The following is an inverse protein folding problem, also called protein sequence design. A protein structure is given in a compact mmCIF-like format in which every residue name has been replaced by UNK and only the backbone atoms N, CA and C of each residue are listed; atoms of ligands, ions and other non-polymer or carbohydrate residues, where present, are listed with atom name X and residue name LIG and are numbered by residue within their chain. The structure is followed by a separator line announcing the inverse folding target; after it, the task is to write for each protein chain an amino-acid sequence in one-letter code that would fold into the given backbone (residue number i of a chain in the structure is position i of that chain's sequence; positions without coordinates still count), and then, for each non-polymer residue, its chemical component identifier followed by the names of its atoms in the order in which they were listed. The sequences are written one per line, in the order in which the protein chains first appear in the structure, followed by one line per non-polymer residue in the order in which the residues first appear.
data_IF_983633633966
#
_entry.id   IF_983633633966
#
_cell.length_a   1.000
_cell.length_b   1.000
_cell.length_c   1.000
_cell.angle_alpha   90.00
_cell.angle_beta   90.00
_cell.angle_gamma   90.00
#
_symmetry.space_group_name_H-M   'P 1'
#
loop_
_entity.id
_entity.type
_entity.pdbx_description
1 polymer ?
#
# COMPACT_ATOMS: atom_id res chain seq x y z
N UNK A 1 40.80 -42.84 -21.98
CA UNK A 1 40.89 -43.69 -23.10
C UNK A 1 39.34 -44.00 -23.29
N UNK A 2 39.50 -43.21 -24.80
CA UNK A 2 38.16 -42.41 -25.73
C UNK A 2 37.12 -44.01 -25.91
N UNK A 3 35.77 -43.07 -26.21
CA UNK A 3 34.73 -44.18 -27.67
C UNK A 3 33.46 -42.88 -27.24
N UNK A 4 32.96 -42.59 -28.03
CA UNK A 4 33.21 -41.87 -29.40
C UNK A 4 31.51 -42.36 -29.83
N UNK A 5 30.29 -41.42 -30.77
CA UNK A 5 29.29 -42.44 -31.71
C UNK A 5 28.38 -42.34 -30.70
N UNK A 6 26.66 -41.85 -30.92
CA UNK A 6 26.28 -41.27 -32.24
C UNK A 6 24.82 -40.94 -31.68
N UNK A 7 24.51 -40.11 -32.54
CA UNK A 7 22.82 -40.01 -32.70
C UNK A 7 21.71 -39.99 -33.15
N UNK A 8 20.90 -40.17 -32.60
CA UNK A 8 20.02 -40.73 -33.86
C UNK A 8 18.44 -39.52 -33.40
N UNK A 9 17.81 -39.03 -34.43
CA UNK A 9 16.66 -37.98 -34.71
C UNK A 9 15.34 -38.76 -34.95
N UNK A 10 14.12 -38.85 -34.85
CA UNK A 10 12.97 -39.18 -36.20
C UNK A 10 12.73 -38.34 -36.92
N UNK A 11 12.22 -38.49 -37.89
CA UNK A 11 11.55 -37.38 -39.09
C UNK A 11 10.32 -37.49 -39.39
N UNK A 12 9.76 -36.51 -39.55
CA UNK A 12 8.08 -36.03 -39.83
C UNK A 12 7.83 -37.27 -41.41
N UNK A 13 6.39 -37.38 -40.93
CA UNK A 13 5.69 -37.73 -42.16
C UNK A 13 4.88 -36.63 -42.77
N UNK A 14 4.10 -36.35 -43.78
CA UNK A 14 3.67 -35.37 -44.16
C UNK A 14 2.31 -36.23 -44.59
N UNK A 15 1.55 -35.84 -44.90
CA UNK A 15 -0.04 -35.66 -45.85
C UNK A 15 -0.41 -34.49 -46.20
N UNK A 16 -0.77 -34.43 -47.42
CA UNK A 16 -1.30 -33.27 -48.41
C UNK A 16 -2.72 -33.48 -47.91
N UNK A 17 -3.89 -32.59 -48.40
CA UNK A 17 -3.97 -31.43 -49.32
C UNK A 17 -5.44 -30.90 -49.24
N UNK A 18 -5.56 -29.56 -49.13
CA UNK A 18 -6.79 -28.52 -50.34
C UNK A 18 -8.26 -28.65 -50.03
N UNK A 19 -8.75 -27.24 -50.68
CA UNK A 19 -9.03 -26.47 -49.59
C UNK A 19 -10.60 -26.21 -49.58
N UNK A 20 -11.04 -24.98 -49.20
CA UNK A 20 -12.16 -24.36 -49.90
C UNK A 20 -12.05 -23.01 -48.46
N UNK A 21 -12.47 -21.85 -48.99
CA UNK A 21 -12.85 -20.39 -49.07
C UNK A 21 -12.89 -19.99 -47.47
N UNK A 22 -12.50 -18.63 -47.57
CA UNK A 22 -13.02 -17.34 -47.01
C UNK A 22 -14.48 -17.07 -46.44
N UNK A 23 -14.41 -16.59 -45.37
CA UNK A 23 -15.77 -16.01 -45.04
C UNK A 23 -15.05 -15.19 -43.14
N UNK A 24 -15.18 -13.89 -43.62
CA UNK A 24 -14.85 -12.79 -42.62
C UNK A 24 -15.51 -13.21 -41.42
N UNK A 25 -15.16 -13.09 -39.99
CA UNK A 25 -15.82 -12.96 -38.50
C UNK A 25 -16.68 -11.34 -38.87
N UNK A 26 -18.11 -11.16 -38.77
CA UNK A 26 -19.32 -10.64 -38.71
C UNK A 26 -18.88 -9.50 -37.05
N UNK A 27 -18.78 -8.35 -36.95
CA UNK A 27 -18.90 -7.30 -35.86
C UNK A 27 -20.37 -7.04 -35.19
N UNK A 28 -20.27 -7.57 -33.93
CA UNK A 28 -21.65 -7.43 -33.33
C UNK A 28 -22.03 -5.88 -33.35
N UNK A 29 -23.46 -5.12 -33.97
CA UNK A 29 -23.71 -4.05 -34.01
C UNK A 29 -24.36 -3.69 -32.24
N UNK A 30 -24.65 -2.29 -31.93
CA UNK A 30 -25.26 -2.22 -30.58
C UNK A 30 -26.46 -2.23 -30.62
N UNK A 31 -27.10 -2.85 -29.70
CA UNK A 31 -28.71 -2.87 -29.29
C UNK A 31 -28.80 -1.34 -28.75
N UNK A 32 -29.81 -1.14 -29.75
CA UNK A 32 -31.31 0.11 -29.20
C UNK A 32 -31.33 0.06 -28.38
N UNK A 33 -31.43 1.62 -27.56
CA UNK A 33 -32.41 2.74 -26.90
C UNK A 33 -33.58 2.36 -27.53
N UNK A 34 -34.13 2.47 -26.09
CA UNK A 34 -36.32 2.79 -26.41
C UNK A 34 -36.47 3.66 -24.79
N UNK A 35 -37.42 4.15 -25.07
CA UNK A 35 -37.85 6.10 -25.36
C UNK A 35 -37.69 6.74 -23.70
N UNK A 36 -37.66 7.82 -24.22
CA UNK A 36 -37.94 8.98 -22.76
C UNK A 36 -39.59 8.95 -22.66
N UNK A 37 -40.01 8.87 -21.17
CA UNK A 37 -41.26 9.66 -21.06
C UNK A 37 -41.47 11.00 -20.63
N UNK A 38 -42.68 11.67 -21.20
CA UNK A 38 -42.95 12.59 -21.26
C UNK A 38 -42.49 13.96 -20.06
N UNK A 39 -42.63 15.24 -20.51
CA UNK A 39 -42.84 16.41 -19.96
C UNK A 39 -44.27 16.62 -19.86
N UNK A 40 -44.93 17.46 -18.87
CA UNK A 40 -46.20 17.99 -18.96
C UNK A 40 -46.16 19.50 -18.76
N UNK A 41 -46.46 20.16 -19.93
CA UNK A 41 -47.70 21.20 -19.85
C UNK A 41 -46.81 22.60 -19.42
N UNK A 42 -46.32 23.41 -20.39
CA UNK A 42 -46.68 24.39 -20.40
C UNK A 42 -48.19 25.49 -20.15
N UNK A 43 -48.52 26.49 -19.19
CA UNK A 43 -48.61 27.57 -20.17
C UNK A 43 -48.97 28.63 -19.05
N UNK A 44 -49.71 30.02 -19.02
CA UNK A 44 -48.54 30.73 -19.76
C UNK A 44 -48.48 32.54 -19.28
N UNK A 45 -47.37 32.93 -19.77
CA UNK A 45 -47.22 34.22 -21.06
C UNK A 45 -48.11 35.49 -20.35
N UNK A 46 -47.43 36.25 -19.74
CA UNK A 46 -48.67 37.64 -20.65
C UNK A 46 -47.18 38.79 -21.24
N UNK A 47 -47.65 39.04 -22.21
CA UNK A 47 -46.65 40.01 -22.76
C UNK A 47 -46.41 41.63 -22.02
N UNK A 48 -45.74 42.32 -22.16
CA UNK A 48 -45.64 43.48 -22.76
C UNK A 48 -44.57 44.22 -23.04
N UNK A 49 -44.14 44.54 -24.50
CA UNK A 49 -43.12 45.53 -25.16
C UNK A 49 -41.74 46.21 -24.18
N UNK A 50 -41.02 46.34 -25.31
CA UNK A 50 -40.33 47.02 -25.55
C UNK A 50 -40.25 48.42 -25.65
N UNK A 51 -39.12 49.24 -24.83
CA UNK A 51 -38.97 50.67 -25.59
C UNK A 51 -37.78 51.14 -25.15
N UNK A 52 -37.11 51.66 -25.30
CA UNK A 52 -35.33 51.98 -25.28
C UNK A 52 -35.68 53.78 -24.37
N UNK A 53 -34.24 53.60 -23.25
CA UNK A 53 -33.47 54.64 -23.50
C UNK A 53 -32.95 54.96 -21.70
N UNK A 54 -31.80 55.04 -21.83
CA UNK A 54 -30.88 55.85 -21.20
C UNK A 54 -31.27 55.63 -19.64
N UNK A 55 -30.51 55.39 -18.97
CA UNK A 55 -29.49 56.22 -17.87
C UNK A 55 -28.73 56.04 -16.73
N UNK A 56 -27.86 56.45 -17.03
CA UNK A 56 -26.44 56.26 -15.97
C UNK A 56 -26.13 55.77 -14.50
N UNK A 57 -25.45 55.32 -13.64
CA UNK A 57 -24.97 55.59 -12.76
C UNK A 57 -25.57 54.74 -11.32
N UNK A 58 -25.21 53.52 -11.24
CA UNK A 58 -25.54 53.03 -9.89
C UNK A 58 -24.19 51.78 -9.51
N UNK A 59 -23.12 51.84 -8.20
CA UNK A 59 -22.71 51.15 -8.18
C UNK A 59 -22.78 49.79 -7.75
N UNK A 60 -22.16 48.73 -8.36
CA UNK A 60 -22.25 47.27 -8.01
C UNK A 60 -22.37 46.50 -6.41
N UNK A 61 -23.33 45.97 -5.99
CA UNK A 61 -23.13 45.55 -4.87
C UNK A 61 -21.91 44.44 -4.88
N UNK A 62 -21.46 44.67 -3.84
CA UNK A 62 -20.17 43.82 -3.34
C UNK A 62 -20.65 42.31 -2.65
N UNK A 63 -20.56 41.44 -3.76
CA UNK A 63 -21.18 39.91 -2.71
C UNK A 63 -20.08 40.10 -1.56
N UNK A 64 -20.67 40.14 -0.48
CA UNK A 64 -19.46 39.40 0.88
C UNK A 64 -19.66 37.86 0.74
N UNK A 65 -17.95 37.78 0.26
CA UNK A 65 -17.82 36.84 0.98
C UNK A 65 -18.13 35.78 2.41
N UNK A 66 -18.87 35.18 1.91
CA UNK A 66 -18.88 33.90 3.42
C UNK A 66 -17.55 33.65 3.86
N UNK A 67 -17.20 34.21 4.82
CA UNK A 67 -15.69 33.81 5.24
C UNK A 67 -16.52 32.64 6.30
N UNK A 68 -16.20 31.21 6.03
CA UNK A 68 -16.78 30.16 6.65
C UNK A 68 -15.35 30.34 7.94
N UNK A 69 -16.28 30.28 9.22
CA UNK A 69 -15.37 30.37 10.67
C UNK A 69 -14.44 28.82 10.48
N UNK A 70 -13.35 29.34 10.43
CA UNK A 70 -11.97 28.15 10.43
C UNK A 70 -12.76 27.58 11.62
N UNK A 71 -12.60 25.97 11.12
CA UNK A 71 -12.56 24.50 11.81
C UNK A 71 -11.59 24.62 13.18
N UNK A 72 -12.23 24.74 14.01
CA UNK A 72 -11.06 24.63 15.14
C UNK A 72 -9.91 23.57 14.79
N UNK A 73 -8.91 24.12 15.13
CA UNK A 73 -7.58 23.30 14.55
C UNK A 73 -6.72 23.22 16.33
N UNK A 74 -6.11 22.12 16.48
CA UNK A 74 -6.55 20.61 15.49
C UNK A 74 -8.22 19.76 15.56
N UNK A 75 -8.48 19.13 15.15
CA UNK A 75 -9.70 18.43 15.35
C UNK A 75 -9.54 18.19 16.47
N UNK A 76 -10.84 18.41 17.32
CA UNK A 76 -10.94 17.85 19.01
C UNK A 76 -11.05 16.07 19.23
N UNK A 77 -11.09 15.33 18.37
CA UNK A 77 -10.97 14.05 18.64
C UNK A 77 -9.33 13.62 18.31
N UNK A 78 -8.04 14.95 17.65
CA UNK A 78 -6.79 14.46 17.77
C UNK A 78 -6.16 15.54 18.46
N UNK A 79 -6.81 15.89 19.63
CA UNK A 79 -5.96 17.30 20.51
C UNK A 79 -4.69 16.66 21.50
N UNK A 80 -3.47 17.42 21.24
CA UNK A 80 -2.39 16.58 21.54
C UNK A 80 -2.42 15.99 23.18
N UNK A 81 -3.28 16.90 23.79
CA UNK A 81 -3.92 16.10 25.54
C UNK A 81 -3.76 14.53 25.62
N UNK A 82 -4.50 14.03 23.99
CA UNK A 82 -5.06 12.43 24.04
C UNK A 82 -4.36 11.81 23.84
N UNK A 83 -2.85 12.11 23.13
CA UNK A 83 -1.34 11.38 22.85
C UNK A 83 -0.69 11.00 24.06
N UNK A 84 -0.44 9.71 24.42
CA UNK A 84 -0.14 9.16 25.85
C UNK A 84 1.55 9.72 25.36
N UNK A 85 2.10 9.74 26.10
CA UNK A 85 3.62 10.00 26.86
C UNK A 85 4.01 8.50 25.47
N UNK A 86 5.17 8.95 25.10
CA UNK A 86 6.15 8.20 24.06
C UNK A 86 7.07 7.31 24.94
N UNK A 87 7.49 7.70 26.18
CA UNK A 87 8.09 7.65 27.11
C UNK A 87 8.21 6.04 27.32
N UNK A 88 8.39 5.51 27.35
CA UNK A 88 7.90 3.73 27.57
C UNK A 88 8.93 2.38 26.50
N UNK A 89 8.43 2.83 25.42
CA UNK A 89 8.50 2.28 24.80
C UNK A 89 10.28 1.29 24.95
N UNK A 90 10.38 -0.11 24.97
CA UNK A 90 11.53 -0.71 25.47
C UNK A 90 12.77 -0.06 24.29
N UNK A 91 13.90 0.35 24.92
CA UNK A 91 14.51 -0.06 24.50
C UNK A 91 15.58 -1.07 24.24
N UNK A 92 15.53 -1.88 23.27
CA UNK A 92 15.54 -3.34 23.26
C UNK A 92 17.51 -3.42 22.73
N UNK A 93 18.35 -3.77 23.98
CA UNK A 93 20.01 -3.69 23.61
C UNK A 93 20.24 -4.77 22.59
N UNK A 94 20.37 -4.43 21.34
CA UNK A 94 20.56 -5.33 20.19
C UNK A 94 21.67 -5.90 20.52
N UNK A 95 22.26 -7.41 20.08
CA UNK A 95 23.23 -8.27 20.20
C UNK A 95 24.25 -7.36 19.65
N UNK A 96 25.48 -7.49 19.89
CA UNK A 96 26.48 -7.01 18.74
C UNK A 96 27.19 -7.52 18.05
N UNK A 97 26.39 -7.03 16.82
CA UNK A 97 26.80 -7.49 15.52
C UNK A 97 27.95 -7.07 15.14
N UNK A 98 28.54 -7.90 14.24
CA UNK A 98 29.32 -7.99 13.41
C UNK A 98 29.13 -7.07 11.91
N UNK A 99 27.88 -7.56 11.23
CA UNK A 99 27.14 -7.38 10.39
C UNK A 99 27.58 -5.71 9.80
N UNK A 100 27.82 -5.78 8.53
CA UNK A 100 28.77 -4.82 7.77
C UNK A 100 27.77 -3.65 7.89
N UNK A 101 28.68 -2.03 8.19
CA UNK A 101 27.78 -0.85 8.25
C UNK A 101 27.00 -0.85 7.19
N UNK A 102 25.58 -0.64 7.33
CA UNK A 102 24.24 -0.50 6.18
C UNK A 102 24.26 0.54 5.41
N UNK A 103 25.93 1.31 5.41
CA UNK A 103 26.58 2.58 4.62
C UNK A 103 24.61 3.48 4.31
N UNK A 104 24.47 3.46 5.10
CA UNK A 104 23.25 4.47 5.38
C UNK A 104 23.08 4.31 7.18
N UNK A 105 23.18 5.08 7.50
CA UNK A 105 22.72 6.16 8.93
C UNK A 105 23.17 5.22 10.08
N UNK A 106 24.41 4.72 10.36
CA UNK A 106 24.75 3.88 11.36
C UNK A 106 24.06 4.39 12.44
N UNK A 107 23.48 4.12 13.64
CA UNK A 107 22.46 4.72 14.85
C UNK A 107 23.84 5.42 15.19
N UNK A 108 23.82 6.58 15.15
CA UNK A 108 24.82 7.93 15.52
C UNK A 108 24.09 7.94 17.13
N UNK A 109 24.48 6.89 18.43
CA UNK A 109 24.77 6.33 19.52
C UNK A 109 25.00 5.19 19.77
N UNK A 110 25.67 5.03 20.56
CA UNK A 110 25.62 3.92 21.28
C UNK A 110 24.42 3.80 22.64
N UNK A 111 23.54 4.41 22.03
CA UNK A 111 22.23 4.29 22.85
C UNK A 111 21.14 3.39 22.41
N UNK A 112 20.66 2.60 23.48
CA UNK A 112 19.34 1.86 23.36
C UNK A 112 18.53 2.83 22.63
N UNK A 113 17.98 2.45 21.06
CA UNK A 113 16.49 3.37 21.01
C UNK A 113 15.51 2.15 20.99
N UNK A 114 14.63 2.65 20.71
CA UNK A 114 13.05 1.93 20.45
C UNK A 114 13.08 2.28 18.84
N UNK A 115 12.73 0.97 18.12
CA UNK A 115 12.53 1.22 16.97
C UNK A 115 11.56 2.11 16.49
N UNK A 116 11.66 2.85 15.26
CA UNK A 116 10.50 3.41 14.70
C UNK A 116 9.42 2.65 14.07
N UNK A 117 8.66 2.64 15.30
CA UNK A 117 7.48 1.82 14.79
C UNK A 117 6.39 2.40 14.34
N UNK A 118 5.03 2.43 13.77
CA UNK A 118 3.75 2.59 13.74
C UNK A 118 3.11 1.99 12.64
N UNK A 119 2.05 2.93 11.71
CA UNK A 119 1.13 2.67 10.60
C UNK A 119 0.74 3.68 9.71
N UNK A 120 0.62 3.08 8.50
CA UNK A 120 -0.58 3.65 7.19
C UNK A 120 -1.39 4.74 7.65
N UNK A 121 -1.16 6.04 8.68
CA UNK A 121 -2.38 7.07 8.82
C UNK A 121 -3.11 7.60 7.88
N UNK A 122 -4.12 7.86 8.09
CA UNK A 122 -5.04 8.81 6.91
C UNK A 122 -4.10 10.32 7.16
N UNK A 123 -3.84 10.80 5.95
CA UNK A 123 -4.06 12.45 6.21
C UNK A 123 -5.31 13.34 5.76
N UNK A 124 -6.28 12.81 6.32
CA UNK A 124 -7.54 13.14 5.82
C UNK A 124 -7.73 14.57 6.70
N UNK A 125 -7.80 16.13 6.00
CA UNK A 125 -8.02 16.83 7.37
C UNK A 125 -6.12 17.74 6.72
N UNK A 126 -5.44 17.22 6.15
CA UNK A 126 -4.39 17.54 5.83
C UNK A 126 -2.95 16.98 6.20
N UNK A 127 -1.54 16.91 6.21
CA UNK A 127 -0.84 16.27 6.24
C UNK A 127 0.00 15.92 7.48
N UNK A 128 -0.23 17.13 8.87
CA UNK A 128 -0.69 17.18 10.02
C UNK A 128 -1.31 16.64 10.94
N UNK A 129 -2.73 15.77 10.78
CA UNK A 129 -3.38 15.28 10.83
C UNK A 129 -2.90 13.74 10.88
N UNK A 130 -1.70 13.38 9.82
CA UNK A 130 -1.49 12.09 10.25
C UNK A 130 -0.34 11.90 11.67
N UNK A 131 0.57 12.86 11.62
CA UNK A 131 1.68 12.62 12.73
C UNK A 131 0.75 13.12 13.82
N UNK A 132 -0.56 13.58 14.45
CA UNK A 132 -1.35 13.87 15.24
C UNK A 132 -2.06 12.10 15.19
N UNK A 133 -2.66 11.53 14.71
CA UNK A 133 -3.29 10.02 14.50
C UNK A 133 -2.11 8.99 14.88
N UNK A 134 -1.09 8.89 14.22
CA UNK A 134 0.11 8.21 14.22
C UNK A 134 0.67 8.59 16.02
N UNK A 135 0.31 9.60 17.00
CA UNK A 135 0.72 9.44 17.71
C UNK A 135 -0.39 9.13 18.84
N UNK A 136 -1.43 9.15 18.54
CA UNK A 136 -3.01 8.73 19.29
C UNK A 136 -2.74 7.14 19.42
N UNK A 137 -1.85 6.13 17.67
CA UNK A 137 -2.07 5.23 18.24
C UNK A 137 -1.19 4.73 18.81
N UNK A 138 0.07 5.57 19.48
CA UNK A 138 1.35 5.04 19.98
C UNK A 138 2.17 4.80 19.21
N UNK A 139 2.45 5.74 17.81
CA UNK A 139 3.25 5.46 17.11
C UNK A 139 4.55 6.33 17.30
N UNK A 140 6.39 5.88 16.97
CA UNK A 140 6.91 7.04 16.54
C UNK A 140 7.54 6.75 14.98
N UNK A 141 7.16 5.93 14.70
CA UNK A 141 7.47 5.59 13.10
C UNK A 141 6.18 5.79 12.60
N UNK A 142 5.78 5.99 10.90
CA UNK A 142 4.47 6.36 10.14
C UNK A 142 4.62 6.51 8.91
N UNK A 143 3.45 6.31 7.81
CA UNK A 143 3.37 6.64 6.58
C UNK A 143 2.05 7.19 6.03
N UNK A 144 1.86 8.06 5.56
CA UNK A 144 0.88 8.83 5.35
C UNK A 144 1.25 8.62 3.57
N UNK A 145 -0.50 8.96 2.53
CA UNK A 145 -0.11 9.83 1.42
C UNK A 145 -0.10 10.80 1.68
N UNK A 146 0.82 11.98 0.94
CA UNK A 146 0.86 13.25 0.92
C UNK A 146 -0.11 14.19 0.23
N UNK A 147 -0.86 12.99 -0.68
CA UNK A 147 -1.99 13.68 -1.66
C UNK A 147 -2.80 12.36 -1.46
N UNK A 148 -4.53 12.75 -2.09
CA UNK A 148 -5.19 12.07 -2.78
C UNK A 148 -4.72 10.87 -3.45
N UNK A 149 -4.51 9.45 -3.40
CA UNK A 149 -3.85 8.57 -3.71
C UNK A 149 -4.98 7.96 -4.91
N UNK A 150 -6.17 8.25 -5.40
CA UNK A 150 -7.29 8.46 -6.40
C UNK A 150 -7.13 9.26 -7.32
N UNK A 151 -5.94 10.69 -7.32
CA UNK A 151 -6.19 11.32 -7.90
C UNK A 151 -4.63 11.59 -8.52
N UNK A 152 -4.74 11.97 -9.77
CA UNK A 152 -3.09 12.67 -10.43
C UNK A 152 -2.69 14.00 -10.03
N UNK A 153 -3.78 14.83 -9.71
CA UNK A 153 -3.39 16.29 -9.70
C UNK A 153 -4.04 16.74 -8.04
N UNK A 154 -3.34 17.40 -7.18
CA UNK A 154 -3.88 17.79 -6.07
C UNK A 154 -3.76 19.42 -5.71
N UNK A 155 -4.62 20.34 -5.58
CA UNK A 155 -4.44 21.62 -5.16
C UNK A 155 -2.67 21.61 -4.55
N UNK A 156 -2.17 22.86 -4.78
CA UNK A 156 -0.56 23.22 -3.81
C UNK A 156 -1.21 22.98 -2.26
N UNK A 157 -0.05 23.11 -1.74
CA UNK A 157 -0.37 23.23 -0.16
C UNK A 157 -0.04 24.87 0.20
N UNK A 158 -0.85 24.97 1.28
CA UNK A 158 -0.72 26.49 1.85
C UNK A 158 0.18 27.03 2.73
N UNK A 159 0.94 27.63 2.73
CA UNK A 159 1.85 27.63 3.34
C UNK A 159 1.25 27.34 5.05
N UNK A 160 0.44 28.17 5.74
CA UNK A 160 -0.25 27.41 6.76
C UNK A 160 0.19 25.66 7.12
N UNK A 161 -0.35 24.99 6.15
CA UNK A 161 -0.61 23.54 5.82
C UNK A 161 0.77 22.92 6.21
N UNK A 162 2.20 23.17 5.64
CA UNK A 162 3.21 23.07 5.74
C UNK A 162 3.56 23.13 6.83
N UNK A 163 3.55 24.95 7.29
CA UNK A 163 3.88 25.17 9.13
C UNK A 163 3.30 24.44 10.01
N UNK A 164 2.72 24.28 10.40
CA UNK A 164 1.53 23.31 10.66
C UNK A 164 2.26 21.56 11.29
N UNK A 165 2.42 21.13 10.01
CA UNK A 165 3.05 20.22 9.82
C UNK A 165 4.61 20.00 10.31
N UNK A 166 5.44 21.22 10.14
CA UNK A 166 6.58 21.45 10.39
C UNK A 166 6.54 21.59 11.87
N UNK A 167 5.90 22.68 12.59
CA UNK A 167 5.60 22.44 13.86
C UNK A 167 5.55 21.15 15.08
N UNK A 168 4.11 20.36 14.42
CA UNK A 168 4.34 19.21 14.75
C UNK A 168 5.38 18.31 14.69
N UNK A 169 6.42 18.33 13.94
CA UNK A 169 7.34 17.51 13.76
C UNK A 169 8.71 17.79 14.83
N UNK A 170 8.56 19.05 15.48
CA UNK A 170 9.86 19.18 16.35
C UNK A 170 9.49 18.37 17.71
N UNK A 171 10.67 18.57 18.05
CA UNK A 171 10.61 17.97 19.66
C UNK A 171 9.56 17.91 20.78
N UNK A 172 9.33 17.33 21.75
CA UNK A 172 8.22 17.45 22.29
C UNK A 172 8.66 18.76 23.39
N UNK A 173 9.55 18.69 23.95
CA UNK A 173 10.46 19.95 24.14
C UNK A 173 9.84 21.57 23.68
N UNK A 174 10.03 21.15 22.21
CA UNK A 174 9.63 22.68 21.82
C UNK A 174 8.20 22.62 21.57
N UNK A 175 7.36 21.95 21.84
CA UNK A 175 5.97 21.94 22.29
C UNK A 175 5.47 21.05 20.80
N UNK A 176 6.42 20.19 19.86
CA UNK A 176 6.03 19.35 18.64
C UNK A 176 5.39 17.87 19.43
N UNK A 177 5.42 16.82 18.40
CA UNK A 177 5.28 15.85 18.46
C UNK A 177 6.52 14.86 18.65
N UNK A 178 7.64 15.24 18.42
CA UNK A 178 8.78 14.55 18.05
C UNK A 178 8.91 13.27 17.37
N UNK A 179 8.40 13.81 15.98
CA UNK A 179 8.63 12.88 14.70
C UNK A 179 10.47 13.65 13.95
N UNK A 180 11.46 12.21 14.31
CA UNK A 180 12.18 12.73 13.00
C UNK A 180 11.75 12.66 11.71
N UNK A 181 12.47 13.61 10.86
CA UNK A 181 12.24 13.08 9.40
C UNK A 181 13.04 11.70 8.38
N UNK A 182 13.46 10.71 9.15
CA UNK A 182 13.66 9.59 9.05
C UNK A 182 12.21 8.39 9.66
N UNK A 183 11.63 8.72 10.60
CA UNK A 183 10.62 8.53 11.46
C UNK A 183 9.35 8.28 10.42
N UNK A 184 8.90 8.45 8.91
CA UNK A 184 7.97 9.21 8.00
C UNK A 184 8.68 8.60 6.49
N UNK A 185 7.95 7.16 6.26
CA UNK A 185 7.92 7.03 4.63
C UNK A 185 6.81 6.93 4.08
N UNK A 186 6.57 8.44 3.50
CA UNK A 186 5.87 8.48 2.59
C UNK A 186 5.04 7.43 1.84
N UNK A 187 4.07 6.97 1.45
CA UNK A 187 3.94 5.83 0.30
C UNK A 187 2.80 6.48 -0.97
N UNK A 188 3.49 6.36 -2.26
CA UNK A 188 3.38 6.70 -3.43
C UNK A 188 1.93 6.38 -4.10
N UNK A 189 1.16 7.25 -4.39
CA UNK A 189 0.01 6.29 -5.34
C UNK A 189 -0.26 5.65 -6.13
N UNK A 190 -0.56 4.49 -6.05
CA UNK A 190 -1.34 3.29 -6.57
C UNK A 190 -1.42 3.25 -8.13
N UNK A 191 -1.52 4.57 -8.36
CA UNK A 191 -1.96 5.05 -9.88
C UNK A 191 -0.71 5.32 -10.81
N UNK A 192 0.33 5.33 -9.77
CA UNK A 192 1.99 5.45 -10.55
C UNK A 192 2.10 3.90 -11.41
N UNK A 193 2.48 4.00 -12.10
CA UNK A 193 3.18 2.93 -12.77
C UNK A 193 4.26 3.62 -13.77
N UNK A 194 5.72 3.83 -13.34
CA UNK A 194 7.16 4.60 -13.66
C UNK A 194 7.73 3.17 -14.95
N UNK A 195 7.46 1.83 -14.70
CA UNK A 195 7.35 0.78 -15.51
C UNK A 195 7.01 0.85 -16.44
N UNK A 196 5.61 1.66 -16.98
CA UNK A 196 4.48 1.78 -18.39
C UNK A 196 5.63 2.24 -19.58
N UNK A 197 5.56 1.57 -20.75
CA UNK A 197 6.33 1.96 -21.69
C UNK A 197 5.55 2.81 -22.54
N UNK A 198 4.12 2.96 -22.21
CA UNK A 198 3.39 4.11 -22.85
C UNK A 198 3.88 5.37 -22.71
N UNK A 199 4.30 6.09 -23.57
CA UNK A 199 5.27 7.52 -23.08
C UNK A 199 4.01 8.55 -22.39
N UNK A 200 2.60 8.85 -22.77
CA UNK A 200 1.77 9.36 -22.73
C UNK A 200 1.53 8.86 -20.92
N UNK A 201 1.06 7.96 -20.53
CA UNK A 201 1.12 7.20 -19.09
C UNK A 201 2.26 7.33 -18.26
N UNK A 202 2.98 6.87 -18.84
CA UNK A 202 4.73 7.04 -18.26
C UNK A 202 4.33 8.57 -18.30
N UNK A 203 4.06 9.44 -18.68
CA UNK A 203 4.52 10.68 -18.50
C UNK A 203 3.67 11.49 -17.00
N UNK A 204 2.17 11.13 -17.28
CA UNK A 204 1.40 10.95 -16.37
C UNK A 204 1.96 10.91 -14.91
N UNK A 205 2.10 9.27 -15.05
CA UNK A 205 3.06 8.90 -13.41
C UNK A 205 4.61 9.73 -13.02
N UNK A 206 5.18 9.86 -13.98
CA UNK A 206 6.16 10.92 -13.66
C UNK A 206 5.95 12.38 -12.85
N UNK A 207 4.78 13.02 -13.62
CA UNK A 207 4.28 14.28 -13.30
C UNK A 207 3.63 14.09 -11.57
N UNK A 208 3.03 12.95 -11.18
CA UNK A 208 2.47 12.30 -10.11
C UNK A 208 3.73 12.36 -9.26
N UNK A 209 4.68 11.17 -9.50
CA UNK A 209 5.55 11.07 -8.78
C UNK A 209 6.82 11.95 -8.30
N UNK A 210 6.46 13.24 -9.16
CA UNK A 210 7.57 14.04 -9.29
C UNK A 210 6.89 15.17 -8.39
N UNK A 211 5.23 15.52 -8.31
CA UNK A 211 4.81 16.56 -7.27
C UNK A 211 4.53 15.73 -6.17
N UNK A 212 4.17 14.25 -5.71
CA UNK A 212 4.10 13.51 -4.32
C UNK A 212 5.82 14.18 -3.86
N UNK A 213 7.49 13.61 -4.53
CA UNK A 213 8.66 14.09 -3.76
C UNK A 213 8.91 15.72 -3.41
N UNK A 214 7.97 16.78 -4.84
CA UNK A 214 7.75 17.61 -4.09
C UNK A 214 7.73 18.22 -2.89
N UNK A 215 5.94 17.68 -2.44
CA UNK A 215 5.55 17.97 -1.36
C UNK A 215 6.39 17.37 0.02
N UNK A 216 7.13 16.31 -0.23
CA UNK A 216 7.74 15.29 0.71
C UNK A 216 9.15 16.26 1.37
N UNK A 217 9.39 16.83 0.13
CA UNK A 217 10.69 18.29 0.56
C UNK A 217 9.98 19.42 0.99
N UNK A 218 8.81 19.42 0.24
CA UNK A 218 8.33 20.86 1.68
C UNK A 218 7.70 20.48 2.69
N UNK A 219 7.47 19.36 2.91
CA UNK A 219 7.08 19.07 4.45
C UNK A 219 8.21 18.73 5.07
N UNK A 220 9.41 18.72 4.39
CA UNK A 220 10.79 18.06 5.44
C UNK A 220 10.60 16.66 5.20
N UNK A 221 10.44 15.86 4.53
CA UNK A 221 10.14 14.47 4.74
C UNK A 221 10.92 14.09 3.92
N UNK A 222 12.38 12.92 3.73
CA UNK A 222 13.19 12.53 3.62
C UNK A 222 13.12 11.14 3.02
N UNK A 223 11.74 10.81 3.11
CA UNK A 223 11.71 8.83 2.59
C UNK A 223 10.44 8.76 1.86
N UNK A 224 10.19 8.72 0.48
CA UNK A 224 9.27 8.75 -0.43
C UNK A 224 9.07 7.16 -0.91
N UNK A 225 8.29 6.22 -0.22
CA UNK A 225 8.50 4.83 -0.99
C UNK A 225 6.98 4.78 -2.15
N UNK A 226 7.53 3.82 -2.54
CA UNK A 226 6.71 3.36 -4.06
C UNK A 226 6.66 2.13 -4.64
N UNK A 227 5.51 1.37 -5.54
CA UNK A 227 5.72 0.18 -5.94
C UNK A 227 6.32 0.93 -7.04
N UNK A 228 7.19 0.16 -7.95
CA UNK A 228 7.87 0.64 -8.94
C UNK A 228 6.92 0.49 -10.43
N UNK A 229 6.09 -0.89 -10.43
CA UNK A 229 5.18 -0.84 -11.80
C UNK A 229 5.24 -1.86 -12.46
N UNK A 230 4.74 -1.94 -13.90
CA UNK A 230 4.30 -3.04 -13.98
C UNK A 230 4.33 -2.94 -15.87
N UNK A 231 5.38 -3.70 -16.20
CA UNK A 231 5.52 -3.67 -17.85
C UNK A 231 4.26 -3.24 -18.53
N UNK A 232 3.04 -3.68 -18.11
CA UNK A 232 1.79 -4.23 -18.67
C UNK A 232 1.84 -5.19 -19.44
N UNK A 233 2.39 -5.83 -19.82
CA UNK A 233 3.02 -7.09 -20.98
C UNK A 233 3.39 -6.59 -21.96
N UNK A 234 3.64 -5.29 -22.31
CA UNK A 234 4.19 -4.46 -23.53
C UNK A 234 5.44 -4.15 -23.42
N UNK A 235 6.55 -4.31 -22.93
CA UNK A 235 7.99 -4.40 -22.89
C UNK A 235 8.43 -5.53 -21.72
N UNK A 236 9.61 -5.32 -22.24
CA UNK A 236 10.41 -6.39 -21.50
C UNK A 236 10.75 -6.12 -20.07
N UNK A 237 11.33 -6.62 -18.50
CA UNK A 237 11.35 -5.83 -17.38
C UNK A 237 12.62 -5.16 -17.49
N UNK A 238 13.76 -5.17 -18.59
CA UNK A 238 14.64 -4.67 -18.38
C UNK A 238 14.86 -2.96 -19.10
N UNK A 239 13.34 -3.02 -20.11
CA UNK A 239 13.09 -1.76 -20.55
C UNK A 239 12.37 -1.18 -19.41
N UNK A 240 11.58 -1.56 -18.68
CA UNK A 240 10.89 -1.17 -17.30
C UNK A 240 11.83 -0.67 -16.15
N UNK A 241 12.49 -1.02 -16.24
CA UNK A 241 14.26 -0.74 -15.07
C UNK A 241 14.58 0.39 -15.62
N UNK A 242 14.89 0.25 -17.00
CA UNK A 242 15.48 1.96 -17.46
C UNK A 242 14.35 2.74 -17.23
N UNK A 243 13.21 2.58 -17.91
CA UNK A 243 12.13 3.95 -17.73
C UNK A 243 12.15 4.15 -15.91
N UNK A 244 11.75 3.23 -14.99
CA UNK A 244 11.94 3.27 -13.47
C UNK A 244 13.48 4.52 -13.32
N UNK A 245 14.53 3.82 -13.44
CA UNK A 245 15.56 4.32 -13.45
C UNK A 245 15.92 5.92 -13.96
N UNK A 246 14.87 5.81 -15.39
CA UNK A 246 14.92 7.20 -15.72
C UNK A 246 13.97 8.65 -14.98
N UNK A 247 13.22 8.01 -14.01
CA UNK A 247 12.06 8.28 -13.48
C UNK A 247 13.10 8.98 -12.30
N UNK A 248 13.53 8.06 -11.77
CA UNK A 248 14.53 8.35 -10.38
C UNK A 248 15.05 9.56 -10.48
N UNK A 249 15.95 9.06 -11.60
CA UNK A 249 17.27 10.49 -12.23
C UNK A 249 16.73 11.55 -12.44
N UNK A 250 16.12 11.55 -12.74
CA UNK A 250 15.26 12.94 -13.40
C UNK A 250 14.57 13.47 -12.36
N UNK A 251 13.52 12.50 -11.51
CA UNK A 251 13.37 13.78 -9.92
C UNK A 251 14.59 13.98 -9.24
N UNK A 252 15.18 13.13 -8.88
CA UNK A 252 16.42 13.82 -8.21
C UNK A 252 17.26 15.11 -8.23
N UNK A 253 17.16 15.61 -9.79
CA UNK A 253 17.80 16.90 -10.65
C UNK A 253 16.60 17.55 -9.62
N UNK A 254 15.18 17.32 -10.14
CA UNK A 254 14.54 18.37 -9.99
C UNK A 254 14.17 18.62 -8.38
N UNK A 255 14.04 17.56 -7.46
CA UNK A 255 14.01 17.98 -6.25
C UNK A 255 14.72 17.50 -5.32
N UNK A 256 15.71 18.05 -4.52
CA UNK A 256 16.44 17.97 -3.53
C UNK A 256 16.50 16.93 -2.61
N UNK A 257 17.12 16.21 -1.88
CA UNK A 257 17.14 15.85 0.06
C UNK A 257 16.39 14.56 -0.28
N UNK A 258 15.30 14.50 -0.77
CA UNK A 258 14.10 13.41 -0.75
C UNK A 258 15.05 12.11 -1.36
N UNK A 259 14.73 10.95 -0.30
CA UNK A 259 15.46 9.41 -0.72
C UNK A 259 14.19 8.77 -1.75
N UNK A 260 14.10 8.22 -2.77
CA UNK A 260 13.33 7.03 -3.45
C UNK A 260 13.56 6.08 -3.08
N UNK A 261 12.33 5.51 -2.19
CA UNK A 261 11.83 4.32 -1.75
C UNK A 261 11.65 3.46 -2.50
N UNK A 262 12.46 2.51 -3.20
CA UNK A 262 11.62 0.96 -3.79
C UNK A 262 10.80 -0.10 -3.22
N UNK A 263 9.77 0.18 -3.44
CA UNK A 263 9.07 -1.45 -2.61
C UNK A 263 9.13 -2.59 -3.22
N UNK A 264 9.41 -3.76 -2.83
CA UNK A 264 9.04 -5.06 -3.06
C UNK A 264 7.58 -5.29 -3.24
N UNK A 265 7.39 -6.18 -4.32
CA UNK A 265 6.28 -6.73 -4.82
C UNK A 265 5.44 -8.00 -4.56
N UNK A 266 4.03 -8.54 -4.49
CA UNK A 266 4.02 -9.42 -3.98
C UNK A 266 3.07 -10.22 -5.39
N UNK A 267 2.62 -9.73 -6.32
CA UNK A 267 2.33 -10.28 -7.69
C UNK A 267 3.73 -10.81 -8.66
N UNK A 268 4.09 -12.17 -8.40
CA UNK A 268 5.18 -12.70 -9.51
C UNK A 268 4.22 -13.03 -10.91
N UNK A 269 3.56 -12.32 -11.52
CA UNK A 269 2.99 -12.42 -12.73
C UNK A 269 4.36 -11.86 -13.73
N UNK A 270 4.35 -12.14 -14.79
CA UNK A 270 5.55 -11.90 -15.58
C UNK A 270 5.61 -10.45 -15.75
N UNK A 271 5.06 -9.36 -15.55
CA UNK A 271 4.94 -8.10 -15.80
C UNK A 271 4.66 -7.11 -14.67
N UNK A 272 4.66 -7.91 -13.44
CA UNK A 272 5.08 -6.86 -12.51
C UNK A 272 6.64 -6.92 -12.01
N UNK A 273 6.97 -5.17 -11.71
CA UNK A 273 8.40 -4.99 -11.28
C UNK A 273 8.32 -5.08 -9.79
N UNK A 274 9.93 -5.52 -9.15
CA UNK A 274 10.01 -5.62 -7.90
C UNK A 274 10.06 -6.81 -7.41
N UNK A 275 9.26 -7.83 -7.62
CA UNK A 275 8.91 -9.02 -7.27
C UNK A 275 10.13 -10.27 -6.86
N UNK A 276 11.28 -9.62 -7.63
CA UNK A 276 12.16 -10.51 -7.18
C UNK A 276 13.47 -9.61 -7.08
N UNK A 277 14.29 -9.50 -5.56
CA UNK A 277 15.36 -9.39 -5.48
C UNK A 277 15.96 -8.53 -6.45
N UNK A 278 16.51 -9.36 -7.79
CA UNK A 278 17.28 -8.63 -9.05
C UNK A 278 16.34 -7.54 -9.53
N UNK A 279 14.98 -7.86 -9.85
CA UNK A 279 14.65 -6.28 -10.48
C UNK A 279 15.06 -5.01 -9.72
N UNK A 280 14.81 -4.82 -8.42
CA UNK A 280 15.24 -4.23 -7.43
C UNK A 280 16.87 -3.37 -7.71
N UNK A 281 17.70 -4.56 -7.70
CA UNK A 281 19.29 -4.51 -7.41
C UNK A 281 19.74 -4.02 -8.89
N UNK A 282 18.95 -4.00 -10.15
CA UNK A 282 19.04 -4.06 -11.78
C UNK A 282 18.56 -2.52 -11.59
N UNK A 283 17.46 -1.85 -11.03
CA UNK A 283 17.38 -0.68 -10.94
C UNK A 283 18.17 0.67 -10.16
N UNK A 284 18.44 -0.21 -9.28
CA UNK A 284 19.40 0.80 -8.62
C UNK A 284 20.61 1.24 -8.92
N UNK A 285 21.23 -0.57 -10.06
CA UNK A 285 22.38 -0.01 -10.96
C UNK A 285 22.30 0.66 -11.69
N UNK A 286 21.45 1.26 -12.23
CA UNK A 286 20.58 2.29 -13.39
C UNK A 286 20.64 3.81 -12.50
N UNK A 287 20.32 3.30 -11.35
CA UNK A 287 20.51 4.98 -10.84
C UNK A 287 22.05 5.72 -11.06
N UNK A 288 21.82 6.98 -11.42
CA UNK A 288 22.93 7.64 -11.10
C UNK A 288 23.24 8.43 -9.37
N UNK A 289 22.17 8.61 -9.09
CA UNK A 289 23.18 9.03 -7.42
C UNK A 289 22.41 8.14 -6.41
N UNK A 290 22.82 7.02 -6.25
CA UNK A 290 23.11 5.88 -5.22
C UNK A 290 22.74 6.33 -3.70
N UNK A 291 22.82 7.62 -3.70
CA UNK A 291 23.06 7.90 -2.13
C UNK A 291 21.69 8.12 -1.71
N UNK A 292 20.41 8.27 -2.96
CA UNK A 292 19.23 9.11 -2.87
C UNK A 292 18.17 7.90 -3.55
N UNK A 293 18.81 6.69 -3.51
CA UNK A 293 17.85 5.76 -3.58
C UNK A 293 18.27 4.12 -2.63
N UNK A 294 16.68 3.99 -2.10
CA UNK A 294 16.84 3.13 -1.51
C UNK A 294 15.59 2.10 -1.61
N UNK A 295 15.37 0.86 -0.38
CA UNK A 295 14.15 0.13 -0.63
C UNK A 295 13.58 -0.05 0.55
N UNK A 296 12.18 -1.04 0.40
CA UNK A 296 11.10 -0.33 1.53
C UNK A 296 11.21 -2.46 1.38
N UNK A 297 10.90 -3.31 1.99
CA UNK A 297 10.66 -4.70 2.39
C UNK A 297 9.11 -4.81 2.48
N UNK A 298 8.36 -5.29 2.12
CA UNK A 298 6.93 -5.18 2.87
C UNK A 298 7.22 -6.96 3.12
N UNK A 299 6.61 -7.65 4.20
CA UNK A 299 6.42 -8.56 4.99
C UNK A 299 5.90 -9.49 4.03
N UNK A 300 4.34 -9.11 3.52
CA UNK A 300 3.61 -9.56 2.84
C UNK A 300 3.91 -9.94 1.17
N UNK A 301 4.46 -9.16 1.03
CA UNK A 301 4.80 -9.31 -0.75
C UNK A 301 5.96 -10.07 -0.59
N UNK A 302 7.05 -9.73 0.19
CA UNK A 302 8.38 -10.95 0.26
C UNK A 302 7.68 -12.41 0.75
N UNK A 303 6.89 -12.85 1.22
CA UNK A 303 6.05 -13.92 1.56
C UNK A 303 5.45 -14.70 0.08
N UNK A 304 4.53 -13.63 -0.10
CA UNK A 304 3.69 -13.95 -1.34
C UNK A 304 4.86 -13.83 -2.79
N UNK A 305 5.97 -13.04 -2.89
CA UNK A 305 7.00 -14.01 -3.88
C UNK A 305 7.65 -14.89 -3.89
N UNK A 306 7.64 -15.69 -2.34
CA UNK A 306 8.10 -17.25 -2.17
C UNK A 306 9.42 -17.00 -1.36
N UNK A 307 9.32 -15.66 -0.54
CA UNK A 307 10.45 -15.81 0.41
C UNK A 307 10.13 -15.90 1.54
N UNK A 308 10.16 -17.19 2.13
CA UNK A 308 10.15 -17.91 3.56
C UNK A 308 11.41 -17.04 4.58
N UNK A 309 9.90 -16.18 5.28
CA UNK A 309 10.64 -15.41 6.76
C UNK A 309 10.12 -16.05 8.48
N UNK A 310 9.08 -17.65 8.19
CA UNK A 310 8.39 -18.24 9.01
C UNK A 310 9.25 -18.00 10.36
N UNK A 311 10.04 -18.88 10.22
CA UNK A 311 11.34 -19.16 11.28
C UNK A 311 12.43 -18.44 11.30
N UNK A 312 12.94 -18.53 12.45
CA UNK A 312 14.29 -17.76 12.45
C UNK A 312 15.67 -17.94 11.30
N UNK A 313 15.74 -19.86 10.81
CA UNK A 313 16.39 -19.61 9.69
C UNK A 313 16.02 -19.19 8.43
N UNK A 314 14.60 -19.48 8.14
CA UNK A 314 14.28 -18.96 7.09
C UNK A 314 14.08 -17.19 6.35
N UNK A 315 14.12 -16.59 7.75
CA UNK A 315 14.45 -15.05 7.87
C UNK A 315 15.70 -14.94 7.90
N UNK A 316 17.17 -15.56 8.12
CA UNK A 316 18.12 -15.45 8.16
C UNK A 316 18.47 -15.86 6.51
N UNK A 317 18.35 -16.80 6.27
CA UNK A 317 18.63 -17.28 4.82
C UNK A 317 18.01 -15.83 4.27
N UNK A 318 16.83 -15.36 4.34
CA UNK A 318 15.68 -14.30 3.08
C UNK A 318 16.38 -13.12 2.96
N UNK A 319 17.30 -12.88 4.38
CA UNK A 319 17.63 -11.56 4.57
C UNK A 319 19.27 -11.75 4.21
N UNK A 320 20.24 -12.60 4.12
CA UNK A 320 21.12 -12.53 3.96
C UNK A 320 21.27 -12.64 2.21
N UNK A 321 20.31 -13.20 1.40
CA UNK A 321 20.09 -13.46 -0.20
C UNK A 321 19.54 -11.79 -0.38
N UNK A 322 18.67 -10.70 0.50
CA UNK A 322 18.76 -10.07 0.12
C UNK A 322 20.15 -8.75 0.23
N UNK A 323 20.67 -9.02 0.86
CA UNK A 323 21.76 -8.24 1.49
C UNK A 323 22.77 -8.84 -0.05
N UNK A 324 23.18 -9.78 -0.60
CA UNK A 324 23.48 -10.55 -1.59
C UNK A 324 23.11 -9.58 -2.86
N UNK A 325 21.84 -9.98 -3.63
CA UNK A 325 21.64 -9.35 -4.60
C UNK A 325 21.37 -7.75 -4.35
N UNK A 326 20.78 -6.94 -3.22
CA UNK A 326 20.37 -6.08 -3.30
C UNK A 326 21.65 -5.50 -2.45
N UNK A 327 21.91 -5.59 -1.31
CA UNK A 327 22.89 -4.84 -0.64
C UNK A 327 22.04 -4.24 0.78
N UNK A 328 22.27 -4.86 1.99
CA UNK A 328 21.93 -4.20 3.44
C UNK A 328 21.42 -2.81 3.41
N UNK A 329 22.58 -2.26 2.69
CA UNK A 329 22.82 -0.61 2.93
C UNK A 329 21.62 -0.21 2.05
N UNK A 330 20.92 -0.48 1.29
CA UNK A 330 19.67 -0.19 0.79
C UNK A 330 18.42 0.18 0.93
N UNK A 331 18.43 -0.98 2.68
CA UNK A 331 17.23 -1.22 3.34
C UNK A 331 17.23 0.47 4.04
N UNK A 332 16.08 0.88 3.47
CA UNK A 332 15.26 2.27 4.23
C UNK A 332 14.15 1.88 5.26
N UNK A 333 13.11 0.76 5.14
CA UNK A 333 11.96 0.95 5.38
C UNK A 333 11.37 -0.26 5.37
N UNK A 334 10.60 -1.11 6.33
CA UNK A 334 9.50 -2.34 6.16
C UNK A 334 8.12 -1.82 6.39
N UNK A 335 7.80 -2.34 5.70
CA UNK A 335 5.89 -2.58 5.60
C UNK A 335 5.31 -3.98 6.84
N UNK A 336 5.02 -4.25 7.46
CA UNK A 336 4.83 -4.83 8.33
C UNK A 336 3.52 -5.57 8.58
N UNK A 337 3.28 -6.35 7.38
CA UNK A 337 2.12 -7.11 7.23
C UNK A 337 2.22 -8.68 7.07
N UNK A 338 1.22 -9.45 8.01
CA UNK A 338 0.94 -10.63 8.14
C UNK A 338 0.28 -11.08 6.45
N UNK A 339 0.04 -12.20 6.22
CA UNK A 339 -0.42 -12.28 4.55
C UNK A 339 -1.54 -13.52 5.48
N UNK A 340 -2.88 -13.36 4.26
CA UNK A 340 -4.08 -13.95 4.42
C UNK A 340 -3.58 -15.64 3.39
N UNK A 341 -2.56 -15.38 2.83
CA UNK A 341 -2.46 -16.30 2.00
C UNK A 341 -1.38 -17.19 2.01
N UNK A 342 -1.36 -18.14 1.09
CA UNK A 342 0.02 -19.07 1.64
C UNK A 342 1.31 -18.50 1.05
N UNK A 343 2.67 -19.05 1.37
CA UNK A 343 3.87 -18.56 0.99
C UNK A 343 3.82 -18.97 -0.67
N UNK A 344 4.47 -17.69 -1.23
CA UNK A 344 4.34 -18.09 -2.80
C UNK A 344 3.01 -17.85 -3.49
N UNK A 345 1.88 -17.47 -2.98
CA UNK A 345 0.95 -17.03 -3.64
C UNK A 345 0.61 -16.50 -4.73
N UNK A 346 1.40 -14.96 -4.77
CA UNK A 346 1.54 -13.99 -5.69
C UNK A 346 0.13 -13.39 -5.34
N UNK A 347 -0.10 -13.68 -4.04
CA UNK A 347 -1.90 -12.57 -3.43
C UNK A 347 -1.24 -11.39 -2.41
N UNK A 348 -1.67 -10.54 -3.06
CA UNK A 348 -1.48 -9.27 -2.06
C UNK A 348 -2.25 -8.88 -1.23
N UNK A 349 -2.22 -9.83 0.43
CA UNK A 349 -3.91 -10.17 1.05
C UNK A 349 -3.33 -9.82 2.12
N UNK A 350 -2.92 -8.79 3.00
CA UNK A 350 -2.34 -8.37 4.66
C UNK A 350 -3.57 -8.67 5.38
N UNK A 351 -2.72 -9.18 6.53
CA UNK A 351 -3.49 -9.44 7.64
C UNK A 351 -2.91 -9.18 9.18
N UNK A 352 -3.98 -9.26 10.06
CA UNK A 352 -3.24 -8.58 11.25
C UNK A 352 -2.10 -9.24 11.38
N UNK A 353 -1.08 -9.08 12.53
CA UNK A 353 -0.06 -9.52 13.05
C UNK A 353 -0.15 -10.62 13.91
N UNK A 354 0.35 -11.75 13.26
CA UNK A 354 0.64 -12.99 13.58
C UNK A 354 -0.81 -13.98 13.57
N UNK A 355 -1.92 -13.16 13.12
CA UNK A 355 -3.19 -14.05 12.49
C UNK A 355 -3.08 -14.57 11.10
N UNK A 356 -1.65 -14.46 10.29
CA UNK A 356 -1.99 -14.82 8.72
C UNK A 356 -1.22 -16.12 9.01
N UNK A 357 -0.82 -16.46 7.64
CA UNK A 357 0.57 -17.58 6.94
C UNK A 357 1.70 -16.72 7.83
N UNK A 358 2.32 -16.40 8.18
CA UNK A 358 3.61 -15.62 7.97
C UNK A 358 3.69 -15.54 9.80
N UNK A 359 3.39 -14.91 11.02
CA UNK A 359 2.92 -15.41 12.16
C UNK A 359 4.02 -14.94 13.27
N UNK A 360 3.86 -14.95 14.83
CA UNK A 360 4.25 -13.73 15.28
C UNK A 360 5.75 -14.49 15.38
N UNK A 361 6.23 -15.43 14.67
CA UNK A 361 7.53 -15.63 15.03
C UNK A 361 8.73 -15.17 13.88
N UNK A 362 8.35 -14.48 12.86
CA UNK A 362 9.03 -13.97 11.61
C UNK A 362 8.99 -12.29 11.98
N UNK A 363 7.91 -11.51 12.83
CA UNK A 363 7.96 -10.35 12.94
C UNK A 363 8.95 -10.22 14.54
N UNK A 364 8.62 -11.10 15.34
CA UNK A 364 9.92 -11.18 16.49
C UNK A 364 11.59 -11.00 15.96
N UNK A 365 11.59 -11.78 14.50
CA UNK A 365 13.03 -12.23 14.33
C UNK A 365 13.34 -10.61 13.69
N UNK A 366 12.00 -10.06 13.04
CA UNK A 366 12.25 -8.97 12.70
C UNK A 366 12.38 -7.68 13.34
N UNK A 367 11.50 -7.53 13.94
CA UNK A 367 12.19 -6.41 15.74
C UNK A 367 13.27 -6.89 16.32
N UNK A 368 13.65 -7.45 16.49
CA UNK A 368 15.53 -7.80 17.17
C UNK A 368 16.00 -8.15 15.82
N UNK A 369 16.04 -7.82 14.74
CA UNK A 369 17.45 -7.31 13.94
C UNK A 369 17.87 -6.25 14.06
N UNK A 370 19.10 -5.97 14.48
CA UNK A 370 20.03 -4.46 14.14
C UNK A 370 19.48 -3.57 13.15
N UNK A 371 19.40 -4.94 12.10
CA UNK A 371 19.03 -3.64 10.33
C UNK A 371 17.39 -2.63 10.67
N UNK A 372 16.97 -3.05 11.65
CA UNK A 372 16.01 -2.01 11.42
C UNK A 372 15.78 -0.77 12.52
N UNK A 373 16.99 -0.55 12.88
CA UNK A 373 17.24 0.38 14.17
C UNK A 373 17.27 1.73 12.90
N UNK A 374 16.47 2.82 13.88
CA UNK A 374 16.44 3.96 12.84
C UNK A 374 15.74 4.25 11.04
N UNK A 375 15.12 3.07 11.19
CA UNK A 375 14.04 3.03 10.23
C UNK A 375 12.83 2.51 10.60
N UNK A 376 11.84 3.40 9.21
CA UNK A 376 10.22 3.55 9.88
C UNK A 376 9.98 1.73 9.68
N UNK A 377 9.15 1.12 10.25
CA UNK A 377 8.50 0.03 10.64
C UNK A 377 7.03 0.16 10.71
N UNK A 378 6.10 -0.12 9.56
CA UNK A 378 4.71 0.56 9.07
C UNK A 378 4.24 -0.56 9.14
N UNK A 379 2.93 -0.43 9.70
CA UNK A 379 1.78 -1.69 9.65
C UNK A 379 1.14 -0.96 8.67
N UNK A 380 0.63 -1.80 7.34
CA UNK A 380 -0.47 -1.71 6.66
C UNK A 380 -1.59 -2.98 6.96
N UNK A 381 -1.88 -3.12 7.69
CA UNK A 381 -2.70 -4.33 8.15
C UNK A 381 -4.03 -3.46 8.52
N UNK A 382 -5.40 -4.56 8.19
CA UNK A 382 -7.06 -4.15 7.97
C UNK A 382 -7.05 -3.61 9.09
N UNK A 383 -8.14 -2.89 9.39
CA UNK A 383 -7.98 -1.84 10.37
C UNK A 383 -9.45 -1.81 10.07
N UNK A 384 -10.77 -1.97 11.19
CA UNK A 384 -11.80 -1.91 11.05
C UNK A 384 -12.55 0.06 10.79
N UNK A 385 -13.60 -0.39 10.18
CA UNK A 385 -13.99 1.27 9.75
C UNK A 385 -15.28 1.78 10.68
N UNK A 386 -14.34 2.77 11.77
CA UNK A 386 -14.99 3.09 12.40
C UNK A 386 -15.57 4.35 12.80
N UNK A 387 -16.68 4.83 13.30
CA UNK A 387 -16.96 6.28 12.83
C UNK A 387 -15.67 7.14 14.03
N UNK A 388 -15.23 6.77 14.79
CA UNK A 388 -13.98 7.93 15.43
C UNK A 388 -12.65 7.23 15.45
N UNK A 389 -11.22 8.25 15.03
CA UNK A 389 -10.20 7.85 15.25
C UNK A 389 -9.43 7.01 15.93
N UNK A 390 -10.22 6.95 17.12
CA UNK A 390 -9.62 6.16 18.47
C UNK A 390 -10.02 4.76 18.03
N UNK A 391 -11.31 4.88 17.51
CA UNK A 391 -11.57 3.51 17.78
C UNK A 391 -11.25 2.40 15.93
N UNK A 392 -10.93 3.61 15.32
CA UNK A 392 -10.42 2.89 13.98
C UNK A 392 -8.87 2.72 14.02
N UNK A 393 -8.11 3.37 14.86
CA UNK A 393 -6.77 2.94 15.13
C UNK A 393 -6.64 2.14 16.37
N UNK A 394 -7.48 1.42 17.19
CA UNK A 394 -7.49 1.03 18.09
C UNK A 394 -6.33 -0.34 17.78
N UNK A 395 -6.98 -1.13 16.03
CA UNK A 395 -6.05 -2.33 16.35
C UNK A 395 -4.65 -2.03 15.97
N UNK A 396 -4.47 -0.66 15.36
CA UNK A 396 -2.64 -0.35 15.42
C UNK A 396 -1.99 -0.31 16.20
N UNK A 397 -2.93 0.57 17.49
CA UNK A 397 -2.34 0.62 18.93
C UNK A 397 -1.79 -0.59 19.41
N UNK A 398 -2.69 -1.99 19.20
CA UNK A 398 -2.86 -3.04 20.00
C UNK A 398 -1.72 -3.88 19.03
N UNK A 399 -1.74 -3.78 17.72
CA UNK A 399 -0.65 -4.52 17.23
C UNK A 399 1.30 -3.68 17.47
N UNK A 400 1.24 -2.53 17.70
CA UNK A 400 2.51 -1.74 17.87
C UNK A 400 3.01 -2.38 19.53
N UNK A 401 1.87 -2.45 20.28
CA UNK A 401 2.17 -2.60 21.78
C UNK A 401 2.57 -4.10 21.74
N UNK A 402 1.73 -5.44 20.78
CA UNK A 402 2.05 -6.74 20.43
C UNK A 402 3.63 -6.99 19.93
N UNK A 403 3.93 -5.85 18.91
CA UNK A 403 5.49 -5.86 18.48
C UNK A 403 6.58 -6.03 19.69
N UNK A 404 6.23 -4.71 20.23
CA UNK A 404 7.30 -4.24 21.45
C UNK A 404 7.11 -5.45 22.60
N UNK A 405 5.96 -6.19 22.87
CA UNK A 405 5.72 -7.36 23.71
C UNK A 405 7.02 -8.58 23.35
N UNK A 406 6.48 -8.84 21.99
CA UNK A 406 7.10 -10.22 21.66
C UNK A 406 8.82 -9.90 21.38
N UNK A 407 9.36 -8.77 21.00
CA UNK A 407 10.28 -7.94 20.83
C UNK A 407 11.36 -8.20 22.42
N UNK A 408 10.69 -8.18 23.21
CA UNK A 408 11.23 -8.23 24.93
C UNK A 408 11.32 -9.57 25.41
N UNK A 409 10.44 -10.84 24.57
CA UNK A 409 10.79 -12.12 24.94
C UNK A 409 12.29 -12.63 24.81
N UNK A 410 12.43 -13.24 25.74
CA UNK A 410 13.59 -13.97 25.66
C UNK A 410 13.93 -15.66 24.83
N UNK A 411 14.25 -15.84 24.56
CA UNK A 411 15.10 -17.13 23.42
C UNK A 411 14.17 -18.23 23.82
N UNK A 412 14.34 -18.56 25.26
CA UNK A 412 13.85 -19.64 26.18
C UNK A 412 12.76 -19.82 26.38
N UNK A 413 12.08 -18.40 26.55
CA UNK A 413 10.30 -18.35 26.98
C UNK A 413 9.88 -18.19 25.57
N UNK A 414 10.22 -17.85 24.65
CA UNK A 414 9.37 -17.58 23.62
C UNK A 414 8.88 -18.89 23.20
N UNK A 415 8.67 -20.34 22.84
CA UNK A 415 7.87 -20.69 22.35
C UNK A 415 7.05 -21.08 23.59
N UNK A 416 6.54 -20.98 24.63
CA UNK A 416 5.53 -21.04 25.66
C UNK A 416 4.61 -19.52 25.75
N UNK A 417 5.34 -18.82 25.48
CA UNK A 417 4.68 -17.62 25.73
C UNK A 417 4.06 -16.90 24.38
N UNK A 418 4.39 -17.58 23.34
CA UNK A 418 4.29 -17.03 21.80
C UNK A 418 2.84 -18.02 21.65
N UNK A 419 2.55 -19.22 22.24
CA UNK A 419 0.97 -19.85 22.10
C UNK A 419 0.12 -18.71 23.10
N UNK A 420 0.85 -18.31 24.21
CA UNK A 420 -0.01 -17.82 25.38
C UNK A 420 -0.70 -16.45 24.37
N UNK A 421 0.49 -15.35 24.11
CA UNK A 421 0.13 -14.43 23.14
C UNK A 421 -1.13 -14.74 21.94
N UNK A 422 -0.76 -15.69 21.13
CA UNK A 422 -1.65 -15.90 19.89
C UNK A 422 -2.75 -16.02 20.14
N UNK A 423 -3.18 -16.97 21.61
CA UNK A 423 -4.33 -17.04 22.00
C UNK A 423 -5.22 -15.84 22.72
N UNK A 424 -4.38 -15.28 23.58
CA UNK A 424 -4.62 -13.66 23.67
C UNK A 424 -5.25 -12.49 22.38
N UNK A 425 -4.66 -12.51 21.98
CA UNK A 425 -4.32 -11.24 20.36
C UNK A 425 -5.37 -12.01 19.63
N UNK A 426 -5.60 -13.14 19.56
CA UNK A 426 -7.13 -13.39 18.58
C UNK A 426 -8.21 -12.88 19.01
N UNK A 427 -8.48 -13.19 20.33
CA UNK A 427 -9.74 -12.36 21.10
C UNK A 427 -9.36 -11.48 21.19
N UNK A 428 -8.43 -10.29 21.33
CA UNK A 428 -8.40 -8.90 21.55
C UNK A 428 -9.03 -8.27 20.09
N UNK A 429 -8.26 -8.85 18.71
CA UNK A 429 -8.36 -8.89 17.46
C UNK A 429 -9.84 -8.90 16.72
N UNK A 430 -10.52 -10.13 17.63
CA UNK A 430 -11.94 -10.11 16.66
C UNK A 430 -13.19 -9.45 17.89
N UNK A 431 -12.25 -8.60 19.15
CA UNK A 431 -13.17 -7.98 19.66
C UNK A 431 -12.99 -6.28 19.00
N UNK A 432 -12.11 -6.11 18.10
CA UNK A 432 -12.22 -5.13 17.49
C UNK A 432 -12.79 -5.27 16.30
N UNK A 433 -12.12 -5.94 15.86
CA UNK A 433 -12.52 -6.00 14.26
C UNK A 433 -13.24 -7.49 14.35
N UNK A 434 -14.45 -8.00 14.31
CA UNK A 434 -15.10 -9.05 14.05
C UNK A 434 -15.13 -10.23 12.74
N UNK A 435 -14.45 -11.12 12.75
CA UNK A 435 -14.33 -11.85 11.43
C UNK A 435 -15.84 -11.41 10.66
N UNK A 436 -15.78 -11.41 9.33
CA UNK A 436 -16.90 -10.66 8.40
C UNK A 436 -17.47 -12.51 9.00
N UNK A 437 -19.16 -12.63 8.98
CA UNK A 437 -19.68 -14.06 8.99
C UNK A 437 -19.55 -14.52 7.38
N UNK A 438 -19.36 -15.34 7.38
CA UNK A 438 -19.23 -16.14 5.87
C UNK A 438 -20.82 -16.92 5.80
N UNK A 439 -21.16 -15.96 5.30
CA UNK A 439 -23.00 -16.21 4.56
C UNK A 439 -22.77 -17.66 3.96
N UNK A 440 -23.43 -18.09 4.88
CA UNK A 440 -23.62 -19.88 4.43
C UNK A 440 -24.62 -19.67 3.29
N UNK A 441 -23.57 -20.37 2.19
CA UNK A 441 -24.65 -20.57 0.82
C UNK A 441 -26.40 -20.76 1.25
N UNK A 442 -26.72 -20.33 0.41
CA UNK A 442 -28.68 -20.40 0.06
C UNK A 442 -28.58 -21.76 -0.13
N UNK A 443 -29.12 -22.37 0.97
CA UNK A 443 -29.83 -24.25 0.56
C UNK A 443 -30.68 -24.06 -0.77
N UNK A 444 -29.94 -24.56 -1.83
CA UNK A 444 -30.93 -25.15 -2.89
C UNK A 444 -31.88 -25.17 -2.67
N UNK A 445 -33.19 -24.92 -2.60
CA UNK A 445 -34.52 -25.17 -2.06
C UNK A 445 -34.50 -27.17 -2.82
N UNK A 446 -34.95 -27.53 -1.90
CA UNK A 446 -35.72 -29.06 -1.94
C UNK A 446 -36.45 -28.97 -2.98
N UNK A 447 -36.12 -29.43 -4.64
CA UNK A 447 -37.05 -29.92 -5.48
C UNK A 447 -38.44 -30.79 -4.85
N UNK A 448 -39.45 -30.47 -5.04
CA UNK A 448 -40.62 -30.92 -4.32
C UNK A 448 -40.45 -32.08 -5.64
N UNK A 449 -40.85 -33.37 -5.13
CA UNK A 449 -40.82 -34.40 -5.77
C UNK A 449 -42.27 -34.68 -6.39
N UNK A 450 -42.81 -34.75 -7.61
CA UNK A 450 -43.96 -34.54 -7.71
C UNK A 450 -45.12 -36.29 -7.62
N UNK A 451 -45.92 -36.16 -6.97
CA UNK A 451 -46.77 -37.36 -6.83
C UNK A 451 -47.21 -37.91 -7.72
N UNK A 452 -46.54 -39.15 -8.14
CA UNK A 452 -47.71 -39.72 -9.62
C UNK A 452 -48.58 -40.08 -9.07
N UNK A 453 -49.90 -39.96 -9.46
CA UNK A 453 -51.43 -40.62 -8.85
C UNK A 453 -51.67 -41.47 -9.65
N UNK A 454 -51.85 -42.82 -9.71
CA UNK A 454 -52.14 -43.78 -9.98
C UNK A 454 -53.69 -43.26 -10.63
N UNK A 455 -54.02 -43.68 -11.80
CA UNK A 455 -55.28 -43.64 -12.09
C UNK A 455 -55.70 -44.97 -12.94
N UNK A 456 -56.67 -45.73 -12.24
CA UNK A 456 -57.10 -47.32 -12.82
C UNK A 456 -58.16 -47.51 -13.23
N UNK A 457 -57.62 -47.73 -14.71
CA UNK A 457 -58.71 -49.15 -15.37
C UNK A 457 -59.98 -48.34 -15.86
N UNK A 458 -59.70 -49.11 -16.95
CA UNK A 458 -61.06 -49.54 -18.02
C UNK A 458 -62.39 -48.41 -18.80
N UNK A 459 -62.49 -48.67 -19.77
CA UNK A 459 -62.87 -49.61 -21.22
C UNK A 459 -63.49 -49.13 -22.24
N UNK A 460 -63.43 -49.30 -23.12
CA UNK A 460 -64.06 -49.70 -24.74
C UNK A 460 -64.55 -48.12 -24.89
N UNK A 461 -64.99 -48.29 -26.65
CA UNK A 461 -64.93 -49.25 -27.50
C UNK A 461 -65.41 -48.12 -28.67
N UNK A 462 -65.62 -48.69 -30.27
CA UNK A 462 -66.12 -48.13 -30.98
C UNK A 462 -66.07 -46.33 -31.83
N UNK A 463 -65.43 -47.07 -33.42
CA UNK A 463 -65.68 -45.78 -34.36
C UNK A 463 -64.80 -45.29 -34.69
#
# INVERSE_FOLDING_TARGET
MARVITSATPKRERSASSPLTELEPEVPAPKAVKPKRAVRSTKPKNEDTKENDNNEDAPAAAKKQRVSKAKAWPPAELEPMLHLPRQGYPAFKLPCSTASSNGGIAPQNDKSQPMLLGAHVSAAGGPATALLRAGLAGANGLALFVKSQRQWKSKPYEDETVQRFKELMKSKEEGGMGYGPESILVHGSYLINLGNPDPAKWKVSYECFKDDIARCHQLGIKLYNWHPGSTVGACTKEESFALIAKAINQVHKDVPEVITVIENMANAGSNIVGTAWSDLSSIIKLVEDKSRVRVCIDTCHTFAAGYDIRTPETYAETMKRFDEVVGNKYLAGVHLNDSKANLGANKDLHENIGLGEIGLTAFRCIMRDPLMTGIPLVLETPAPDAPTPAEHLSIWTKEIALLYEIQAIEDDEWDVKKGEIEKRWRKERDAINPPKEKKKPAAKGKAKKAKKVEDDGCSHDED
#
